data_IF_124995370782
#
_entry.id   IF_124995370782
#
_cell.length_a   1.000
_cell.length_b   1.000
_cell.length_c   1.000
_cell.angle_alpha   90.00
_cell.angle_beta   90.00
_cell.angle_gamma   90.00
#
_symmetry.space_group_name_H-M   'P 1'
#
loop_
_entity.id
_entity.type
_entity.pdbx_description
1 polymer ?
#
# COMPACT_ATOMS: atom_id res chain seq x y z
N UNK A 1 19.76 -4.13 -43.08
CA UNK A 1 19.69 -4.84 -41.60
C UNK A 1 20.15 -3.40 -40.05
N UNK A 2 20.41 -2.18 -40.92
CA UNK A 2 20.46 -0.97 -39.90
C UNK A 2 19.33 -0.42 -39.25
N UNK A 3 18.02 -0.35 -40.32
CA UNK A 3 16.39 0.09 -39.82
C UNK A 3 15.91 -0.37 -38.55
N UNK A 4 15.80 -1.83 -38.77
CA UNK A 4 14.84 -2.53 -37.73
C UNK A 4 15.53 -2.53 -36.39
N UNK A 5 16.79 -2.72 -36.32
CA UNK A 5 17.84 -2.28 -35.29
C UNK A 5 17.74 -1.21 -34.32
N UNK A 6 17.34 -0.31 -35.12
CA UNK A 6 17.21 1.19 -34.38
C UNK A 6 15.73 1.60 -33.83
N UNK A 7 14.36 0.42 -34.78
CA UNK A 7 13.48 0.80 -34.22
C UNK A 7 12.95 0.32 -32.64
N UNK A 8 13.90 -1.22 -32.92
CA UNK A 8 13.28 -2.18 -31.76
C UNK A 8 14.19 -1.57 -30.52
N UNK A 9 15.17 -0.31 -30.17
CA UNK A 9 16.08 0.17 -29.73
C UNK A 9 15.25 1.18 -29.19
N UNK A 10 14.24 2.07 -30.17
CA UNK A 10 13.72 3.05 -29.77
C UNK A 10 12.51 2.33 -28.97
N UNK A 11 11.97 1.22 -29.32
CA UNK A 11 10.76 0.74 -28.47
C UNK A 11 10.82 0.15 -27.64
N UNK A 12 12.44 -0.03 -27.40
CA UNK A 12 12.95 -0.26 -25.74
C UNK A 12 12.99 0.54 -25.00
N UNK A 13 13.33 1.58 -25.43
CA UNK A 13 13.75 3.16 -24.58
C UNK A 13 12.04 3.41 -24.34
N UNK A 14 11.52 3.44 -25.23
CA UNK A 14 10.03 3.70 -24.86
C UNK A 14 9.12 3.24 -23.54
N UNK A 15 9.06 2.13 -23.55
CA UNK A 15 8.70 1.05 -22.66
C UNK A 15 9.32 1.46 -21.27
N UNK A 16 10.97 1.81 -21.04
CA UNK A 16 11.35 2.55 -20.07
C UNK A 16 10.84 2.98 -19.25
N UNK A 17 10.62 4.09 -20.18
CA UNK A 17 10.55 6.04 -19.37
C UNK A 17 9.04 5.42 -19.55
N UNK A 18 8.22 4.98 -20.03
CA UNK A 18 6.74 4.85 -19.46
C UNK A 18 6.62 4.23 -18.28
N UNK A 19 7.14 3.03 -18.07
CA UNK A 19 7.78 2.83 -16.50
C UNK A 19 7.83 3.44 -15.67
N UNK A 20 8.55 4.87 -15.41
CA UNK A 20 9.46 5.83 -15.04
C UNK A 20 8.16 6.76 -14.93
N UNK A 21 7.08 6.67 -15.81
CA UNK A 21 5.97 7.65 -15.43
C UNK A 21 5.01 6.92 -14.78
N UNK A 22 4.84 5.58 -14.99
CA UNK A 22 3.61 5.09 -14.36
C UNK A 22 4.33 5.07 -12.71
N UNK A 23 5.55 4.12 -12.35
CA UNK A 23 6.06 4.25 -11.24
C UNK A 23 5.91 6.10 -10.36
N UNK A 24 6.41 7.36 -10.71
CA UNK A 24 6.13 8.35 -10.80
C UNK A 24 4.31 8.38 -10.16
N UNK A 25 3.78 8.40 -11.05
CA UNK A 25 2.49 8.29 -10.93
C UNK A 25 1.84 7.12 -9.53
N UNK A 26 2.44 6.12 -9.55
CA UNK A 26 1.74 5.69 -8.11
C UNK A 26 2.68 5.73 -7.31
N UNK A 27 3.78 6.34 -7.03
CA UNK A 27 4.25 7.16 -6.09
C UNK A 27 3.32 8.13 -5.27
N UNK A 28 2.91 8.90 -6.24
CA UNK A 28 1.48 9.51 -5.75
C UNK A 28 0.65 9.11 -5.23
N UNK A 29 0.40 7.85 -5.33
CA UNK A 29 -1.16 7.13 -4.08
C UNK A 29 -0.33 7.25 -2.94
N UNK A 30 0.79 6.54 -2.92
CA UNK A 30 1.82 6.31 -0.95
C UNK A 30 1.96 7.61 -0.83
N UNK A 31 2.17 8.34 -1.42
CA UNK A 31 2.27 10.05 -1.03
C UNK A 31 0.76 10.56 -0.32
N UNK A 32 -0.20 10.91 -0.75
CA UNK A 32 -1.51 10.66 -0.88
C UNK A 32 -2.32 10.32 0.49
N UNK A 33 -2.04 9.07 0.83
CA UNK A 33 -2.29 7.68 1.62
C UNK A 33 -1.53 8.60 2.76
N UNK A 34 -0.41 8.28 2.76
CA UNK A 34 0.85 8.45 4.36
C UNK A 34 0.26 10.24 4.65
N UNK A 35 -0.20 11.54 3.77
CA UNK A 35 -0.39 12.67 4.37
C UNK A 35 -1.18 12.66 5.85
N UNK A 36 -2.01 12.40 5.83
CA UNK A 36 -3.01 11.87 7.34
C UNK A 36 -2.39 11.65 8.39
N UNK A 37 -1.80 10.81 8.23
CA UNK A 37 -0.13 10.23 9.52
C UNK A 37 0.37 10.84 9.76
N UNK A 38 1.07 11.63 8.57
CA UNK A 38 2.00 12.36 8.99
C UNK A 38 1.65 14.05 9.74
N UNK A 39 0.78 14.17 9.63
CA UNK A 39 0.00 15.80 9.91
C UNK A 39 -1.24 15.58 11.19
N UNK A 40 -1.12 13.98 11.97
CA UNK A 40 -2.27 13.65 13.01
C UNK A 40 -1.58 14.81 13.57
N UNK A 41 -1.21 14.99 14.44
CA UNK A 41 -1.17 15.70 15.70
C UNK A 41 -1.80 17.50 15.79
N UNK A 42 -1.07 17.75 14.30
CA UNK A 42 -1.67 18.97 13.78
C UNK A 42 -2.61 19.17 13.72
N UNK A 43 -3.41 18.25 12.81
CA UNK A 43 -5.14 18.17 12.79
C UNK A 43 -5.51 18.13 14.07
N UNK A 44 -4.70 17.19 15.20
CA UNK A 44 -5.79 17.06 16.72
C UNK A 44 -5.70 18.38 17.43
N UNK A 45 -4.37 19.07 17.33
CA UNK A 45 -4.66 19.68 18.03
C UNK A 45 -4.96 21.23 16.77
N UNK A 46 -5.49 21.29 15.76
CA UNK A 46 -6.23 22.77 15.25
C UNK A 46 -7.50 22.69 14.89
N UNK A 47 -8.17 21.43 14.65
CA UNK A 47 -9.23 21.40 14.52
C UNK A 47 -9.86 20.50 15.94
N UNK A 48 -9.22 20.09 16.54
CA UNK A 48 -10.09 19.64 17.63
C UNK A 48 -10.64 18.08 17.63
N UNK A 49 -9.59 17.43 16.80
CA UNK A 49 -10.02 16.00 16.33
C UNK A 49 -9.59 15.24 17.09
N UNK A 50 -10.19 13.72 17.30
CA UNK A 50 -9.82 12.75 18.16
C UNK A 50 -8.82 11.75 17.58
N UNK A 51 -7.58 10.87 17.88
CA UNK A 51 -6.92 10.03 17.56
C UNK A 51 -7.70 8.98 16.44
N UNK A 52 -9.07 8.68 17.36
CA UNK A 52 -10.09 7.52 16.65
C UNK A 52 -10.61 8.26 15.40
N UNK A 53 -10.45 9.52 15.23
CA UNK A 53 -11.31 10.18 13.77
C UNK A 53 -9.72 10.39 12.91
N UNK A 54 -8.84 10.59 13.28
CA UNK A 54 -7.72 10.19 12.41
C UNK A 54 -7.64 8.90 12.01
N UNK A 55 -7.79 7.73 12.94
CA UNK A 55 -7.74 6.63 12.35
C UNK A 55 -8.80 6.16 11.47
N UNK A 56 -10.08 6.80 11.77
CA UNK A 56 -11.40 6.47 11.11
C UNK A 56 -10.96 7.15 9.38
N UNK A 57 -10.16 8.36 9.41
CA UNK A 57 -10.22 9.18 7.91
C UNK A 57 -8.99 8.29 7.26
N UNK A 58 -7.93 7.49 8.03
CA UNK A 58 -7.09 6.30 7.58
C UNK A 58 -7.91 5.73 6.62
N UNK A 59 -8.48 5.07 7.58
CA UNK A 59 -9.76 3.86 7.03
C UNK A 59 -10.40 4.30 6.09
N UNK A 60 -10.96 5.59 5.80
CA UNK A 60 -12.03 5.68 4.75
C UNK A 60 -11.04 5.85 3.31
N UNK A 61 -10.00 6.48 3.38
CA UNK A 61 -9.38 5.98 2.35
C UNK A 61 -9.22 4.48 1.54
N UNK A 62 -9.16 3.83 2.29
CA UNK A 62 -8.94 2.65 1.84
C UNK A 62 -10.57 2.10 1.34
N UNK A 63 -11.61 2.21 2.15
CA UNK A 63 -12.83 2.01 2.27
C UNK A 63 -13.64 1.82 0.64
N UNK A 64 -13.45 2.68 -0.39
CA UNK A 64 -13.92 2.50 -1.77
C UNK A 64 -13.35 1.60 -1.92
N UNK A 65 -12.41 1.23 -1.77
CA UNK A 65 -11.69 -0.37 -2.10
C UNK A 65 -12.25 -1.34 -1.65
N UNK A 66 -13.06 -1.38 -0.57
CA UNK A 66 -14.08 -2.63 -0.02
C UNK A 66 -15.38 -3.01 -1.00
N UNK A 67 -15.60 -1.30 -0.97
CA UNK A 67 -16.67 -2.36 -2.45
C UNK A 67 -15.99 -1.90 -3.99
N UNK A 68 -15.21 -1.23 -4.43
CA UNK A 68 -14.93 -0.92 -5.79
C UNK A 68 -13.75 -1.89 -6.63
N UNK A 69 -13.07 -2.94 -5.62
CA UNK A 69 -11.89 -3.43 -6.14
C UNK A 69 -12.32 -4.71 -7.22
N UNK A 70 -13.51 -5.45 -6.87
CA UNK A 70 -14.18 -6.38 -7.74
C UNK A 70 -14.77 -5.52 -8.98
N UNK A 71 -15.69 -4.29 -8.82
CA UNK A 71 -16.24 -3.81 -10.23
C UNK A 71 -15.46 -2.54 -10.95
N UNK A 72 -14.32 -2.55 -10.67
CA UNK A 72 -13.10 -1.60 -10.87
C UNK A 72 -12.36 -1.80 -12.23
N UNK A 73 -12.26 -3.28 -12.21
CA UNK A 73 -12.07 -4.13 -13.90
C UNK A 73 -13.06 -4.22 -14.68
N UNK A 74 -14.66 -3.66 -14.68
CA UNK A 74 -15.44 -3.65 -15.51
C UNK A 74 -15.81 -2.22 -16.24
N UNK A 75 -15.19 -1.02 -15.57
CA UNK A 75 -14.77 -0.21 -16.09
C UNK A 75 -14.07 -0.01 -17.12
N UNK A 76 -12.82 -0.64 -17.53
CA UNK A 76 -12.01 -0.62 -18.41
C UNK A 76 -12.19 -0.99 -19.72
N UNK A 77 -13.59 -1.45 -19.49
CA UNK A 77 -14.27 -2.21 -20.89
C UNK A 77 -14.73 -1.06 -21.39
N UNK A 78 -15.04 -0.29 -21.50
CA UNK A 78 -15.63 1.30 -21.98
C UNK A 78 -14.79 2.56 -21.77
N UNK A 79 -13.77 2.42 -20.84
CA UNK A 79 -12.88 3.34 -20.99
C UNK A 79 -10.96 3.23 -20.95
N UNK A 80 -11.00 4.01 -21.74
CA UNK A 80 -9.34 4.12 -22.14
C UNK A 80 -8.48 3.63 -20.64
N UNK A 81 -7.34 2.87 -20.72
CA UNK A 81 -6.73 3.39 -19.56
C UNK A 81 -6.23 5.07 -19.07
N UNK A 82 -5.92 5.41 -19.88
CA UNK A 82 -5.51 6.63 -20.05
C UNK A 82 -6.51 7.82 -19.27
N UNK A 83 -7.99 7.82 -19.65
CA UNK A 83 -8.56 8.19 -19.31
C UNK A 83 -9.15 8.00 -17.52
N UNK A 84 -8.89 6.80 -17.54
CA UNK A 84 -9.01 6.20 -15.81
C UNK A 84 -8.01 6.27 -15.16
N UNK A 85 -7.13 6.39 -15.43
CA UNK A 85 -5.56 6.61 -14.14
C UNK A 85 -5.77 8.27 -14.30
N UNK A 86 -5.66 9.02 -15.64
CA UNK A 86 -6.25 10.75 -15.63
C UNK A 86 -6.57 11.11 -14.42
N UNK A 87 -8.19 9.77 -14.47
CA UNK A 87 -9.69 10.07 -13.49
C UNK A 87 -8.80 10.35 -12.16
N UNK A 88 -8.05 8.84 -11.64
CA UNK A 88 -8.03 8.80 -10.83
C UNK A 88 -7.22 9.17 -10.10
N UNK A 89 -5.58 10.27 -10.97
CA UNK A 89 -5.31 11.18 -10.09
C UNK A 89 -5.81 12.24 -10.02
N UNK A 90 -6.55 12.41 -10.46
CA UNK A 90 -7.73 14.34 -10.65
C UNK A 90 -8.37 13.85 -9.73
N UNK A 91 -8.76 12.40 -9.32
CA UNK A 91 -9.96 12.04 -7.69
C UNK A 91 -8.79 12.25 -6.30
N UNK A 92 -7.71 11.77 -6.81
CA UNK A 92 -6.58 11.78 -5.31
C UNK A 92 -6.11 13.27 -5.27
N UNK A 93 -5.67 13.92 -6.64
CA UNK A 93 -5.47 15.48 -6.12
C UNK A 93 -6.79 16.44 -5.86
N UNK A 94 -8.01 16.46 -6.12
CA UNK A 94 -9.33 16.52 -5.92
C UNK A 94 -9.88 16.41 -4.30
N UNK A 95 -9.26 14.66 -3.87
CA UNK A 95 -9.62 14.81 -2.99
C UNK A 95 -8.63 15.06 -1.42
N UNK A 96 -7.01 15.64 -1.75
CA UNK A 96 -5.72 16.27 -1.61
C UNK A 96 -6.60 17.97 -1.40
N UNK A 97 -7.12 18.99 -2.28
CA UNK A 97 -7.25 19.68 -2.10
C UNK A 97 -8.60 20.10 -1.17
N UNK A 98 -9.68 19.01 -0.91
CA UNK A 98 -10.76 19.37 -0.46
C UNK A 98 -9.94 18.68 0.80
N UNK A 99 -9.48 18.05 1.12
CA UNK A 99 -8.61 18.12 2.54
C UNK A 99 -8.03 19.25 3.07
N UNK A 100 -7.38 19.95 2.06
CA UNK A 100 -6.21 21.34 2.59
C UNK A 100 -7.38 22.16 2.64
N UNK A 101 -8.82 22.35 1.94
CA UNK A 101 -9.83 23.28 2.91
C UNK A 101 -10.83 23.22 3.80
N UNK A 102 -10.55 21.72 4.00
CA UNK A 102 -11.39 21.17 5.33
C UNK A 102 -11.43 21.98 6.58
N UNK A 103 -12.27 22.52 7.58
CA UNK A 103 -12.44 23.00 8.52
C UNK A 103 -13.18 21.67 9.91
N UNK A 104 -12.96 20.61 9.28
CA UNK A 104 -13.49 19.54 10.40
C UNK A 104 -13.39 18.60 9.43
N UNK A 105 -13.81 17.44 10.30
CA UNK A 105 -14.12 16.12 10.28
C UNK A 105 -15.02 15.51 9.12
N UNK A 106 -15.97 16.09 8.70
CA UNK A 106 -17.29 15.63 7.77
C UNK A 106 -16.13 16.02 6.40
N UNK A 107 -15.60 17.24 6.12
CA UNK A 107 -14.90 17.92 5.35
C UNK A 107 -14.06 16.60 4.96
N UNK A 108 -12.77 16.25 5.77
CA UNK A 108 -11.85 15.82 5.60
C UNK A 108 -12.39 14.35 5.53
N UNK A 109 -13.21 13.88 5.88
CA UNK A 109 -13.83 12.47 5.77
C UNK A 109 -13.91 12.34 4.05
N UNK A 110 -15.06 13.05 3.27
CA UNK A 110 -15.76 13.06 2.25
C UNK A 110 -14.45 13.66 1.31
N UNK A 111 -13.47 14.65 1.75
CA UNK A 111 -11.85 14.31 0.74
C UNK A 111 -11.29 13.02 0.63
N UNK A 112 -11.67 12.49 2.66
CA UNK A 112 -10.38 10.87 2.08
C UNK A 112 -11.26 9.78 1.41
N UNK A 113 -12.69 9.57 1.17
CA UNK A 113 -13.50 9.10 0.10
C UNK A 113 -13.09 9.43 -1.17
N UNK A 114 -13.20 10.62 -1.13
CA UNK A 114 -12.95 11.16 -3.16
C UNK A 114 -11.51 10.97 -3.41
N UNK A 115 -10.41 11.23 -2.78
CA UNK A 115 -8.93 10.59 -3.10
C UNK A 115 -9.03 8.81 -2.82
N UNK A 116 -9.56 7.95 -2.19
CA UNK A 116 -9.56 7.06 -2.15
C UNK A 116 -10.34 6.14 -3.34
N UNK A 117 -11.41 6.48 -3.67
CA UNK A 117 -11.48 6.21 -5.24
C UNK A 117 -10.09 6.33 -6.33
N UNK A 118 -9.73 7.64 -6.49
CA UNK A 118 -8.40 7.80 -7.18
C UNK A 118 -7.89 6.72 -6.66
N UNK A 119 -7.53 6.05 -5.30
CA UNK A 119 -6.96 4.77 -4.91
C UNK A 119 -6.75 3.92 -5.97
N UNK A 120 -8.02 3.36 -5.83
CA UNK A 120 -8.53 2.20 -6.05
C UNK A 120 -8.34 1.48 -7.48
N UNK A 121 -8.82 3.10 -8.05
CA UNK A 121 -8.65 2.71 -9.75
C UNK A 121 -7.14 3.04 -10.18
N UNK A 122 -6.33 3.97 -9.17
CA UNK A 122 -5.31 4.05 -9.94
C UNK A 122 -3.84 2.63 -9.80
N UNK A 123 -3.81 1.54 -8.58
CA UNK A 123 -4.27 0.52 -7.92
C UNK A 123 -4.11 -0.30 -8.85
N UNK A 124 -5.38 -0.23 -9.58
CA UNK A 124 -5.62 -1.53 -10.32
C UNK A 124 -4.93 -1.10 -11.73
N UNK A 125 -5.30 0.15 -12.24
CA UNK A 125 -4.90 0.51 -13.82
C UNK A 125 -3.63 0.94 -14.54
N UNK A 126 -2.72 1.79 -13.34
CA UNK A 126 -1.37 1.26 -13.74
C UNK A 126 -0.39 0.51 -13.59
N UNK A 127 -1.04 -0.59 -12.40
CA UNK A 127 -0.31 -2.56 -12.91
C UNK A 127 -1.08 -2.76 -13.85
N UNK A 128 -2.29 -3.10 -14.48
CA UNK A 128 -2.34 -3.57 -16.02
C UNK A 128 -1.84 -2.01 -17.04
N UNK A 129 -1.68 -1.37 -16.79
CA UNK A 129 -0.96 -0.41 -17.50
C UNK A 129 0.73 -0.74 -18.30
N UNK A 130 1.14 -1.17 -17.27
CA UNK A 130 2.66 -2.01 -17.04
C UNK A 130 2.44 -3.30 -17.73
N UNK A 131 1.59 -4.30 -17.07
CA UNK A 131 1.15 -5.29 -17.86
C UNK A 131 0.72 -5.55 -19.49
N UNK A 132 0.42 -4.25 -19.54
CA UNK A 132 0.41 -4.67 -21.45
C UNK A 132 1.64 -3.65 -21.93
N UNK A 133 2.69 -3.27 -21.67
CA UNK A 133 4.10 -2.62 -22.03
C UNK A 133 5.10 -3.40 -22.07
N UNK A 134 4.77 -4.63 -21.12
CA UNK A 134 5.89 -5.59 -20.98
C UNK A 134 5.54 -7.17 -20.57
N UNK A 135 6.45 -7.91 -21.40
CA UNK A 135 5.78 -9.57 -21.47
C UNK A 135 6.82 -10.16 -21.38
N UNK A 136 7.16 -11.31 -21.10
CA UNK A 136 7.75 -12.72 -21.01
C UNK A 136 8.75 -12.15 -19.45
N UNK A 137 10.08 -12.51 -19.41
CA UNK A 137 10.82 -12.43 -18.43
C UNK A 137 11.03 -10.87 -18.07
N UNK A 138 11.02 -9.60 -18.36
CA UNK A 138 10.80 -8.08 -18.32
C UNK A 138 9.54 -7.63 -17.96
N UNK A 139 8.59 -8.11 -17.93
CA UNK A 139 7.62 -8.12 -17.02
C UNK A 139 7.59 -8.63 -15.62
N UNK A 140 8.37 -9.56 -14.83
CA UNK A 140 8.54 -9.70 -13.60
C UNK A 140 9.18 -8.61 -13.24
N UNK A 141 10.75 -8.00 -13.64
CA UNK A 141 11.33 -6.95 -13.03
C UNK A 141 10.33 -5.46 -13.69
N UNK A 142 9.83 -5.18 -14.32
CA UNK A 142 8.71 -4.19 -14.48
C UNK A 142 7.89 -4.08 -13.39
N UNK A 143 7.08 -4.91 -13.48
CA UNK A 143 6.42 -4.90 -12.16
C UNK A 143 6.76 -4.94 -10.45
N UNK A 144 8.02 -5.84 -10.46
CA UNK A 144 8.72 -5.47 -9.14
C UNK A 144 9.31 -3.77 -9.48
N UNK A 145 9.48 -3.10 -9.94
CA UNK A 145 9.93 -1.44 -10.05
C UNK A 145 8.53 -1.25 -9.57
N UNK A 146 7.37 -1.18 -10.44
CA UNK A 146 6.06 -0.71 -10.32
C UNK A 146 5.33 -0.90 -8.41
N UNK A 147 6.41 -1.70 -8.35
CA UNK A 147 5.30 -2.31 -6.46
C UNK A 147 6.42 -1.34 -5.59
N UNK A 148 7.83 -1.04 -5.77
CA UNK A 148 8.44 0.14 -4.90
C UNK A 148 8.15 1.06 -4.93
N UNK A 149 6.92 1.96 -5.76
CA UNK A 149 6.27 3.24 -5.78
C UNK A 149 5.94 3.19 -4.78
N UNK A 150 4.84 2.41 -4.21
CA UNK A 150 4.63 2.44 -2.86
C UNK A 150 4.76 2.81 -1.76
N UNK A 151 6.50 2.27 -1.28
CA UNK A 151 6.81 2.35 -0.25
C UNK A 151 7.63 3.60 -0.09
N UNK A 152 8.05 3.83 -2.02
CA UNK A 152 9.07 5.21 -2.21
C UNK A 152 7.94 6.18 -2.13
N UNK A 153 6.78 6.43 -2.11
CA UNK A 153 6.03 7.60 -2.12
C UNK A 153 5.19 7.70 -0.51
N UNK A 154 5.24 6.53 0.40
CA UNK A 154 5.19 6.82 1.77
C UNK A 154 6.24 7.16 2.26
N UNK A 155 7.31 7.08 2.14
CA UNK A 155 8.39 7.22 3.06
C UNK A 155 8.77 8.68 2.44
N UNK A 156 8.62 9.47 1.47
CA UNK A 156 8.78 10.71 0.70
C UNK A 156 7.62 11.33 1.44
N UNK A 157 6.38 11.23 1.67
CA UNK A 157 5.30 11.39 2.45
C UNK A 157 5.52 11.74 3.74
N UNK A 158 5.91 11.20 4.59
CA UNK A 158 6.60 10.52 5.56
C UNK A 158 7.35 12.03 6.45
N UNK A 159 8.44 11.79 5.50
CA UNK A 159 9.56 13.25 6.03
C UNK A 159 8.94 14.85 5.25
N UNK A 160 8.79 14.47 3.95
CA UNK A 160 8.41 15.95 3.05
C UNK A 160 6.95 16.57 3.77
N UNK A 161 5.57 15.82 4.62
CA UNK A 161 4.69 16.20 4.94
C UNK A 161 4.83 16.65 6.43
N UNK A 162 5.26 15.77 7.12
CA UNK A 162 5.94 16.19 8.44
C UNK A 162 6.68 17.38 8.69
N UNK A 163 7.65 18.11 7.60
CA UNK A 163 8.23 18.48 7.70
C UNK A 163 7.80 19.91 6.96
N UNK A 164 6.72 19.89 6.07
CA UNK A 164 5.82 21.26 5.66
C UNK A 164 4.90 21.25 6.96
N UNK A 165 4.78 20.27 7.42
CA UNK A 165 3.54 20.65 8.69
C UNK A 165 4.22 21.49 9.53
N UNK A 166 5.31 21.02 10.13
CA UNK A 166 6.65 22.00 11.04
C UNK A 166 6.72 23.28 10.59
N UNK A 167 7.29 23.54 9.22
CA UNK A 167 7.31 24.71 9.10
C UNK A 167 6.71 25.73 8.44
N UNK A 168 6.02 25.01 7.78
CA UNK A 168 4.56 26.21 6.93
C UNK A 168 3.42 26.00 7.51
N UNK A 169 2.50 25.01 7.42
CA UNK A 169 1.02 24.63 8.09
C UNK A 169 0.68 23.04 6.93
N UNK A 170 -0.51 22.58 8.18
CA UNK A 170 -0.61 20.91 7.61
C UNK A 170 -1.22 20.92 6.35
N UNK A 171 -1.70 22.13 5.98
CA UNK A 171 -2.42 22.31 4.93
C UNK A 171 -1.69 22.20 3.85
N UNK A 172 -0.78 22.49 3.65
CA UNK A 172 0.80 22.34 2.91
C UNK A 172 1.09 21.45 2.63
N UNK A 173 0.91 20.16 3.42
CA UNK A 173 0.92 18.76 3.16
C UNK A 173 0.00 18.06 2.19
N UNK A 174 -1.49 18.63 2.59
CA UNK A 174 -2.42 18.00 1.38
C UNK A 174 -2.12 18.84 0.33
N UNK A 175 -1.57 20.35 -0.24
CA UNK A 175 -1.95 20.91 -1.06
C UNK A 175 -0.42 19.90 -2.05
N UNK A 176 0.51 20.17 -1.40
CA UNK A 176 1.93 19.42 -2.05
C UNK A 176 1.44 18.00 -2.78
N UNK A 177 0.45 17.04 -1.99
CA UNK A 177 0.47 15.81 -2.50
C UNK A 177 -0.78 16.01 -3.64
N UNK A 178 -1.70 17.21 -3.28
CA UNK A 178 -2.29 17.52 -4.56
C UNK A 178 -2.04 17.88 -5.46
N UNK A 179 -0.99 19.01 -5.64
CA UNK A 179 0.06 19.36 -7.10
C UNK A 179 0.56 18.09 -7.78
N UNK A 180 1.01 17.34 -6.51
CA UNK A 180 1.90 15.92 -7.40
C UNK A 180 0.68 15.08 -8.19
N UNK A 181 -0.16 14.75 -7.88
CA UNK A 181 -0.96 13.99 -8.16
C UNK A 181 -1.64 14.56 -9.56
N UNK A 182 -1.90 16.05 -9.95
CA UNK A 182 -2.16 16.93 -10.45
C UNK A 182 -1.32 16.72 -11.44
N UNK A 183 -0.56 17.00 -11.45
CA UNK A 183 1.24 16.84 -12.40
C UNK A 183 1.04 15.54 -13.03
N UNK A 184 0.75 14.20 -11.92
CA UNK A 184 0.81 13.18 -12.66
C UNK A 184 -0.48 12.93 -13.52
N UNK A 185 -1.63 13.29 -13.27
CA UNK A 185 -2.87 12.98 -14.32
C UNK A 185 -2.43 13.69 -15.72
N UNK A 186 -1.78 15.32 -15.62
CA UNK A 186 -1.45 15.82 -16.53
C UNK A 186 -0.32 14.92 -17.67
N UNK A 187 0.66 14.57 -16.95
CA UNK A 187 1.80 13.53 -17.41
C UNK A 187 1.11 12.60 -17.89
N UNK A 188 0.33 11.76 -17.34
CA UNK A 188 -0.20 10.71 -18.31
C UNK A 188 -1.26 10.59 -19.31
N UNK A 189 -1.70 12.09 -19.26
CA UNK A 189 -2.90 12.39 -20.57
C UNK A 189 -1.87 13.29 -21.39
N UNK A 190 -0.96 13.74 -21.36
CA UNK A 190 0.33 13.78 -22.67
C UNK A 190 0.80 13.40 -23.05
N UNK A 191 1.28 12.43 -22.00
CA UNK A 191 2.14 11.33 -22.39
C UNK A 191 2.51 10.62 -22.90
N UNK A 192 1.08 9.30 -22.08
CA UNK A 192 1.08 8.33 -21.71
C UNK A 192 0.35 7.85 -23.23
N UNK A 193 0.67 6.71 -24.31
CA UNK A 193 0.15 6.29 -25.06
C UNK A 193 0.00 4.53 -24.91
N UNK A 194 -0.80 4.11 -25.29
CA UNK A 194 -1.52 2.77 -25.50
C UNK A 194 -0.49 1.81 -26.26
N UNK A 195 0.05 0.73 -26.05
CA UNK A 195 0.43 -0.46 -27.09
C UNK A 195 -0.04 -0.65 -28.27
N UNK A 196 -1.53 -0.63 -28.44
CA UNK A 196 -2.32 -0.86 -29.03
C UNK A 196 -2.71 -2.17 -29.25
N UNK A 197 -2.42 -3.11 -27.77
CA UNK A 197 -2.55 -4.56 -27.77
C UNK A 197 -3.81 -5.02 -27.01
N UNK A 198 -5.14 -4.82 -27.61
CA UNK A 198 -6.09 -5.23 -26.88
C UNK A 198 -6.13 -6.50 -26.63
N UNK A 199 -5.77 -7.02 -25.85
CA UNK A 199 -6.04 -8.11 -25.05
C UNK A 199 -7.07 -8.54 -24.39
N UNK A 200 -8.38 -9.76 -25.22
CA UNK A 200 -9.42 -9.86 -25.24
C UNK A 200 -9.49 -10.67 -23.78
N UNK A 201 -9.82 -9.57 -22.43
CA UNK A 201 -9.86 -10.46 -21.39
C UNK A 201 -10.42 -12.29 -21.86
N UNK A 202 -9.44 -12.92 -21.05
CA UNK A 202 -10.27 -14.62 -20.97
C UNK A 202 -11.03 -14.23 -19.55
N UNK A 203 -12.39 -14.36 -20.13
CA UNK A 203 -13.46 -15.10 -19.52
C UNK A 203 -13.15 -15.93 -19.03
N UNK A 204 -12.21 -16.04 -17.50
CA UNK A 204 -12.21 -16.96 -16.54
C UNK A 204 -13.75 -17.30 -16.18
N UNK A 205 -14.38 -18.82 -15.36
CA UNK A 205 -15.54 -18.84 -14.74
C UNK A 205 -15.19 -17.82 -14.13
N UNK A 206 -17.15 -17.81 -13.57
CA UNK A 206 -17.58 -16.61 -12.82
C UNK A 206 -17.46 -17.11 -11.13
N UNK A 207 -16.37 -17.40 -10.47
CA UNK A 207 -16.75 -17.87 -9.28
C UNK A 207 -15.54 -18.92 -8.74
N UNK A 208 -15.27 -19.37 -7.36
CA UNK A 208 -14.28 -20.32 -6.92
C UNK A 208 -15.26 -21.12 -6.49
N UNK A 209 -14.28 -22.54 -6.11
CA UNK A 209 -14.48 -23.39 -5.66
C UNK A 209 -14.62 -23.35 -4.07
N UNK A 210 -15.42 -24.20 -2.98
CA UNK A 210 -15.39 -23.91 -2.02
C UNK A 210 -14.35 -24.04 -0.89
N UNK A 211 -13.77 -24.96 -1.40
CA UNK A 211 -12.17 -24.82 -0.88
C UNK A 211 -11.44 -23.87 -1.23
N UNK A 212 -11.01 -23.53 -2.34
CA UNK A 212 -10.28 -22.13 -3.15
C UNK A 212 -10.87 -20.73 -2.43
N UNK A 213 -12.28 -20.18 -1.72
CA UNK A 213 -13.09 -19.28 -1.35
C UNK A 213 -12.17 -19.52 0.11
N UNK A 214 -12.15 -20.57 0.49
CA UNK A 214 -11.54 -20.53 2.37
C UNK A 214 -10.17 -20.52 2.56
N UNK A 215 -9.47 -20.67 1.27
CA UNK A 215 -7.81 -20.89 0.79
C UNK A 215 -7.55 -19.18 0.46
N UNK A 216 -8.21 -18.73 -0.04
CA UNK A 216 -8.17 -17.23 -0.62
C UNK A 216 -8.19 -15.85 0.35
N UNK A 217 -9.58 -16.60 1.03
CA UNK A 217 -9.71 -15.59 2.48
C UNK A 217 -8.93 -15.49 3.38
N UNK A 218 -8.39 -16.55 3.63
CA UNK A 218 -7.15 -16.89 4.64
C UNK A 218 -5.72 -16.36 3.82
N UNK A 219 -5.71 -16.48 3.04
CA UNK A 219 -4.65 -15.42 2.30
C UNK A 219 -5.11 -14.03 2.40
N UNK A 220 -6.12 -13.99 2.08
CA UNK A 220 -6.59 -12.57 2.10
C UNK A 220 -6.47 -11.89 3.51
N UNK A 221 -6.68 -12.48 4.17
CA UNK A 221 -6.27 -12.08 5.95
C UNK A 221 -4.96 -12.04 6.02
N UNK A 222 -4.05 -12.75 5.80
CA UNK A 222 -3.09 -12.58 6.57
C UNK A 222 -2.30 -10.90 5.70
N UNK A 223 -2.27 -11.08 4.42
CA UNK A 223 -2.07 -10.01 3.33
C UNK A 223 -2.71 -8.60 4.19
N UNK A 224 -3.72 -8.88 4.58
CA UNK A 224 -4.66 -7.78 5.12
C UNK A 224 -4.03 -7.14 6.25
N UNK A 225 -3.90 -8.46 7.59
CA UNK A 225 -3.36 -8.13 8.89
C UNK A 225 -1.81 -7.42 8.72
N UNK A 226 -0.98 -8.02 8.35
CA UNK A 226 0.49 -7.56 8.35
C UNK A 226 0.37 -6.15 7.11
N UNK A 227 -0.39 -5.51 6.54
CA UNK A 227 -0.69 -4.49 6.07
C UNK A 227 -1.32 -3.51 6.68
N UNK A 228 -2.43 -4.32 7.12
CA UNK A 228 -2.94 -3.40 8.83
C UNK A 228 -2.19 -3.00 10.05
N UNK A 229 -0.96 -4.28 10.23
CA UNK A 229 -0.11 -4.15 11.09
C UNK A 229 0.88 -2.88 10.75
N UNK A 230 1.55 -2.63 9.56
CA UNK A 230 1.89 -1.84 8.93
C UNK A 230 1.70 -0.57 8.64
N UNK A 231 0.30 -0.35 8.31
CA UNK A 231 -0.27 0.97 8.08
C UNK A 231 -0.12 1.71 9.16
N UNK A 232 -1.06 0.60 10.64
CA UNK A 232 -1.00 1.13 12.05
C UNK A 232 0.51 1.52 12.55
N UNK A 233 1.68 0.84 12.20
CA UNK A 233 2.89 1.19 12.65
C UNK A 233 3.40 2.64 11.72
N UNK A 234 3.15 2.89 10.54
CA UNK A 234 3.35 4.29 10.33
C UNK A 234 2.33 5.06 10.48
N UNK A 235 1.53 5.30 10.88
CA UNK A 235 0.60 6.21 11.12
C UNK A 235 1.00 6.99 12.51
N UNK A 236 1.06 5.60 13.99
CA UNK A 236 1.05 5.97 15.19
C UNK A 236 2.61 6.00 15.77
N UNK A 237 3.01 5.30 15.11
CA UNK A 237 4.73 5.04 15.60
C UNK A 237 5.30 6.65 15.90
N UNK A 238 5.20 7.47 14.76
CA UNK A 238 6.21 8.95 15.37
C UNK A 238 5.63 9.28 16.14
N UNK A 239 4.09 9.35 16.79
CA UNK A 239 3.62 9.68 18.31
C UNK A 239 4.33 9.08 19.49
N UNK A 240 4.73 7.91 19.40
CA UNK A 240 5.69 7.42 20.43
C UNK A 240 6.79 8.32 20.65
N UNK A 241 7.42 8.66 19.55
CA UNK A 241 8.95 9.37 19.52
C UNK A 241 8.84 10.41 19.75
N UNK A 242 7.37 10.92 19.57
CA UNK A 242 7.43 12.65 19.62
C UNK A 242 6.99 12.41 21.78
N UNK A 243 6.19 11.49 21.85
CA UNK A 243 6.24 11.39 23.64
C UNK A 243 7.71 11.25 24.51
N UNK A 244 8.30 10.34 23.13
CA UNK A 244 9.18 10.20 24.53
C UNK A 244 10.64 10.90 24.18
N UNK A 245 10.50 12.32 23.44
CA UNK A 245 10.95 13.87 23.46
C UNK A 245 11.94 13.88 22.09
N UNK A 246 11.52 13.37 20.69
CA UNK A 246 11.74 13.37 19.74
C UNK A 246 11.43 14.79 19.05
N UNK A 247 11.65 15.75 18.33
CA UNK A 247 10.95 16.70 17.11
C UNK A 247 10.28 15.69 16.05
N UNK A 248 9.23 16.01 16.12
CA UNK A 248 7.78 15.42 15.10
C UNK A 248 8.42 15.12 13.77
N UNK A 249 9.21 16.15 12.97
CA UNK A 249 10.21 15.30 11.79
C UNK A 249 11.09 14.53 11.78
N UNK A 250 11.95 14.64 12.83
CA UNK A 250 12.67 13.88 13.28
C UNK A 250 12.17 12.26 13.71
N UNK A 251 11.02 12.21 14.67
CA UNK A 251 10.18 10.93 14.58
C UNK A 251 9.56 10.76 12.99
N UNK A 252 9.31 11.17 12.36
CA UNK A 252 9.18 11.07 11.29
C UNK A 252 10.08 10.08 10.27
N UNK A 253 11.57 11.02 10.39
CA UNK A 253 12.22 10.67 9.52
C UNK A 253 13.20 8.89 9.96
N UNK A 254 12.53 8.82 11.06
CA UNK A 254 12.95 7.65 12.11
C UNK A 254 12.23 6.38 11.24
N UNK A 255 10.96 6.51 11.48
CA UNK A 255 10.08 5.86 10.72
C UNK A 255 9.66 5.16 9.51
N UNK A 256 10.42 6.13 8.63
CA UNK A 256 10.39 6.39 7.14
C UNK A 256 11.62 5.64 6.68
N UNK A 257 12.62 5.67 7.76
CA UNK A 257 13.71 4.33 7.24
C UNK A 257 13.35 2.85 6.86
N UNK A 258 12.28 2.76 7.50
CA UNK A 258 11.40 1.13 7.39
C UNK A 258 11.05 1.04 5.66
N UNK A 259 10.08 2.00 5.41
CA UNK A 259 9.64 2.21 3.96
C UNK A 259 10.94 2.43 3.16
N UNK A 260 12.05 3.23 3.43
CA UNK A 260 13.00 3.12 2.25
C UNK A 260 13.95 2.09 2.52
N UNK A 261 13.95 1.02 3.31
CA UNK A 261 14.69 0.01 3.21
C UNK A 261 13.78 -0.95 2.80
N UNK A 262 12.90 -0.86 2.96
CA UNK A 262 11.50 -2.10 2.50
C UNK A 262 11.64 -2.28 0.89
N UNK A 263 12.09 -1.34 0.06
CA UNK A 263 12.25 -1.28 -1.49
C UNK A 263 13.49 -2.09 -2.08
N UNK A 264 14.05 -2.24 -0.81
CA UNK A 264 14.94 -3.19 -1.23
C UNK A 264 15.38 -4.41 -0.80
N UNK A 265 14.91 -4.82 0.46
CA UNK A 265 15.00 -5.82 1.40
C UNK A 265 13.41 -7.36 0.81
N UNK A 266 12.62 -6.19 0.62
CA UNK A 266 11.60 -7.02 -0.32
C UNK A 266 12.22 -7.94 -1.32
N UNK A 267 12.34 -7.14 -2.38
CA UNK A 267 12.93 -8.27 -3.54
C UNK A 267 14.22 -9.47 -3.22
N UNK A 268 14.81 -8.57 -2.03
CA UNK A 268 16.55 -9.93 -1.91
C UNK A 268 15.01 -10.87 -0.93
N UNK A 269 14.25 -10.52 -0.03
CA UNK A 269 13.89 -11.41 0.57
C UNK A 269 13.17 -12.98 -0.61
N UNK A 270 12.36 -11.82 -1.70
CA UNK A 270 11.95 -12.94 -2.46
C UNK A 270 13.29 -13.99 -3.14
N UNK A 271 14.18 -13.06 -3.38
CA UNK A 271 15.32 -13.73 -3.80
C UNK A 271 15.79 -15.32 -3.02
N UNK A 272 15.94 -14.85 -1.72
CA UNK A 272 16.35 -15.78 -1.09
C UNK A 272 15.59 -17.13 -0.61
N UNK A 273 14.00 -16.17 -0.86
CA UNK A 273 12.95 -17.68 -0.34
C UNK A 273 13.06 -18.72 -1.87
N UNK A 274 13.33 -18.14 -2.98
CA UNK A 274 13.32 -18.78 -4.42
C UNK A 274 14.44 -19.73 -4.22
N UNK A 275 15.59 -19.07 -3.75
CA UNK A 275 17.11 -19.90 -4.15
C UNK A 275 17.77 -21.21 -2.90
N UNK A 276 16.52 -20.72 -1.59
CA UNK A 276 16.33 -21.79 -0.17
C UNK A 276 15.53 -22.88 -0.56
N UNK A 277 14.63 -22.26 -1.10
CA UNK A 277 12.90 -23.18 -0.76
C UNK A 277 12.54 -22.27 0.53
N UNK A 278 13.03 -22.22 1.41
CA UNK A 278 12.45 -21.75 2.71
C UNK A 278 11.56 -20.90 2.97
N UNK A 279 10.24 -20.59 2.32
CA UNK A 279 9.16 -19.60 1.97
C UNK A 279 8.81 -19.47 3.43
N UNK A 280 8.54 -20.77 4.14
CA UNK A 280 7.53 -20.83 4.99
C UNK A 280 8.09 -20.21 6.75
N UNK A 281 9.59 -20.56 6.64
CA UNK A 281 10.19 -20.37 7.75
C UNK A 281 10.36 -19.08 7.76
N UNK A 282 10.84 -18.45 6.40
CA UNK A 282 11.20 -16.74 6.17
C UNK A 282 10.17 -16.01 6.32
N UNK A 283 8.81 -16.35 6.21
CA UNK A 283 7.70 -15.65 6.67
C UNK A 283 7.74 -15.66 8.34
N UNK A 284 7.74 -17.01 8.90
CA UNK A 284 7.87 -17.02 10.10
C UNK A 284 8.97 -15.88 11.12
N UNK A 285 10.31 -15.98 10.60
CA UNK A 285 10.70 -15.23 11.37
C UNK A 285 10.61 -13.43 10.71
N UNK A 286 10.60 -12.93 9.47
CA UNK A 286 9.99 -12.02 9.18
C UNK A 286 8.97 -11.37 10.12
N UNK A 287 7.50 -12.11 10.39
CA UNK A 287 6.62 -11.68 11.09
C UNK A 287 6.92 -11.53 12.60
N UNK A 288 7.58 -12.55 12.98
CA UNK A 288 8.62 -11.78 14.29
C UNK A 288 9.42 -11.00 14.18
N UNK A 289 10.46 -10.75 13.81
CA UNK A 289 10.88 -9.73 13.42
C UNK A 289 10.21 -8.18 13.89
N UNK A 290 9.14 -8.49 12.54
CA UNK A 290 8.40 -6.94 12.35
C UNK A 290 7.58 -6.85 14.27
N UNK A 291 6.86 -8.36 14.73
CA UNK A 291 6.41 -7.97 15.99
C UNK A 291 7.22 -7.77 17.10
N UNK A 292 8.68 -8.33 17.50
CA UNK A 292 9.18 -7.72 18.13
C UNK A 292 9.62 -6.22 18.02
N UNK A 293 9.95 -5.59 16.94
CA UNK A 293 10.45 -4.54 16.61
C UNK A 293 9.53 -3.35 16.90
N UNK A 294 8.69 -3.88 16.70
CA UNK A 294 7.26 -2.65 17.34
C UNK A 294 7.05 -2.73 18.53
N UNK A 295 7.25 -3.83 19.68
CA UNK A 295 6.91 -3.67 20.44
C UNK A 295 7.96 -3.12 21.39
N UNK A 296 9.22 -2.86 20.99
CA UNK A 296 10.73 -2.52 21.62
C UNK A 296 10.41 -0.89 21.11
N UNK A 297 9.13 -0.76 20.25
CA UNK A 297 9.86 0.90 19.62
C UNK A 297 9.27 2.05 20.90
N UNK A 298 8.64 1.85 21.95
CA UNK A 298 8.54 2.30 22.91
C UNK A 298 10.39 2.48 23.58
N UNK A 299 11.08 2.06 23.29
CA UNK A 299 12.33 2.38 23.74
C UNK A 299 13.05 3.25 22.85
N UNK A 300 13.04 4.38 22.93
CA UNK A 300 12.87 5.32 21.81
C UNK A 300 14.56 5.55 21.04
N UNK A 301 15.07 5.30 22.06
CA UNK A 301 17.10 4.95 22.24
C UNK A 301 17.34 3.83 20.64
N UNK A 302 16.61 3.03 21.16
CA UNK A 302 16.90 2.15 19.80
C UNK A 302 15.47 2.36 18.46
N UNK A 303 14.97 3.53 18.32
CA UNK A 303 14.41 3.73 17.54
C UNK A 303 14.86 3.39 15.65
N UNK A 304 16.41 4.32 15.91
CA UNK A 304 16.62 3.98 14.39
C UNK A 304 17.08 2.60 14.29
N UNK A 305 17.67 1.53 15.11
CA UNK A 305 18.17 0.41 14.40
C UNK A 305 16.91 -0.35 14.68
N UNK A 306 15.63 -0.35 15.02
CA UNK A 306 14.47 -0.92 15.19
C UNK A 306 13.85 -0.49 14.01
N UNK A 307 13.45 0.59 13.74
CA UNK A 307 12.99 1.00 11.95
C UNK A 307 13.91 0.48 10.60
N UNK A 308 15.12 0.49 11.45
CA UNK A 308 16.23 -0.53 10.19
C UNK A 308 15.87 -2.09 10.13
N UNK A 309 15.97 -2.59 11.58
CA UNK A 309 15.39 -4.18 11.05
C UNK A 309 14.31 -4.27 10.85
N UNK A 310 13.19 -3.09 11.32
CA UNK A 310 11.72 -3.66 10.84
C UNK A 310 11.60 -4.13 9.42
N UNK A 311 12.14 -2.61 8.79
CA UNK A 311 12.47 -2.20 6.93
C UNK A 311 13.13 -3.61 6.29
N UNK A 312 13.49 -3.97 6.97
CA UNK A 312 14.82 -5.02 6.20
C UNK A 312 14.92 -6.23 6.56
N UNK A 313 13.95 -6.61 7.59
CA UNK A 313 13.53 -7.79 7.87
C UNK A 313 11.80 -8.16 7.96
N UNK A 314 11.35 -7.20 8.81
CA UNK A 314 9.94 -7.15 9.32
C UNK A 314 8.96 -7.23 8.12
N UNK A 315 9.02 -6.02 7.24
CA UNK A 315 8.57 -6.06 6.36
C UNK A 315 8.90 -6.51 5.14
N UNK A 316 10.04 -6.53 4.97
CA UNK A 316 10.56 -7.78 3.42
C UNK A 316 9.62 -9.01 2.84
N UNK A 317 8.84 -9.52 3.95
CA UNK A 317 7.97 -10.68 3.22
C UNK A 317 6.84 -10.58 2.28
N UNK A 318 6.54 -9.12 2.27
CA UNK A 318 5.24 -8.49 1.73
C UNK A 318 5.28 -9.10 0.48
N UNK A 319 6.68 -9.25 -0.98
CA UNK A 319 6.15 -10.04 -1.77
C UNK A 319 6.34 -12.05 -1.78
N UNK A 320 6.10 -12.44 -0.70
CA UNK A 320 5.96 -13.79 -0.51
C UNK A 320 4.83 -14.12 0.07
N UNK A 321 4.03 -12.86 0.77
CA UNK A 321 2.24 -13.42 1.32
C UNK A 321 1.77 -13.01 0.11
N UNK A 322 1.94 -11.87 -1.14
CA UNK A 322 1.37 -11.76 -1.72
C UNK A 322 1.51 -13.12 -3.09
N UNK A 323 2.56 -13.96 -2.97
CA UNK A 323 3.04 -15.01 -3.71
C UNK A 323 1.96 -16.36 -3.37
N UNK A 324 1.37 -16.55 -2.05
CA UNK A 324 0.27 -17.16 -1.96
C UNK A 324 -0.85 -17.24 -2.50
N UNK A 325 -1.33 -16.30 -3.14
CA UNK A 325 -2.24 -16.45 -4.08
C UNK A 325 -2.39 -17.50 -4.83
N UNK A 326 -1.37 -17.79 -5.73
CA UNK A 326 -0.85 -19.04 -6.19
C UNK A 326 -1.31 -19.94 -5.85
N UNK A 327 -0.84 -20.57 -4.69
CA UNK A 327 -1.39 -21.50 -4.17
C UNK A 327 -2.64 -22.00 -3.67
N UNK A 328 -3.83 -20.79 -3.49
CA UNK A 328 -4.72 -20.96 -2.74
C UNK A 328 -5.94 -20.97 -4.17
N UNK A 329 -5.45 -20.87 -5.22
CA UNK A 329 -6.69 -21.03 -6.94
C UNK A 329 -6.01 -21.09 -8.12
N UNK A 330 -6.83 -22.23 -8.98
CA UNK A 330 -6.50 -22.42 -9.88
C UNK A 330 -6.39 -20.99 -11.01
N UNK A 331 -5.06 -21.39 -11.97
CA UNK A 331 -5.11 -20.00 -13.41
C UNK A 331 -6.05 -19.36 -13.85
N UNK A 332 -7.40 -20.42 -14.12
CA UNK A 332 -8.04 -19.91 -14.67
C UNK A 332 -9.38 -18.98 -13.69
N UNK A 333 -9.52 -19.08 -12.43
CA UNK A 333 -10.14 -18.92 -11.51
C UNK A 333 -9.15 -17.36 -10.90
N UNK A 334 -7.91 -17.09 -10.97
CA UNK A 334 -7.21 -15.79 -10.73
C UNK A 334 -8.18 -14.65 -10.74
N UNK A 335 -8.49 -14.01 -11.44
CA UNK A 335 -8.74 -13.05 -11.65
C UNK A 335 -10.51 -12.92 -10.66
N UNK A 336 -11.22 -13.55 -10.63
CA UNK A 336 -12.30 -13.50 -9.42
C UNK A 336 -11.74 -13.54 -8.14
N UNK A 337 -10.91 -14.60 -8.02
CA UNK A 337 -9.79 -15.00 -6.69
C UNK A 337 -9.37 -13.64 -6.39
N UNK A 338 -8.86 -13.17 -7.35
CA UNK A 338 -7.70 -11.71 -6.84
C UNK A 338 -8.72 -10.91 -6.20
N UNK A 339 -9.86 -10.77 -7.15
CA UNK A 339 -10.78 -9.78 -6.14
C UNK A 339 -11.05 -9.74 -4.88
N UNK A 340 -11.42 -11.40 -4.41
CA UNK A 340 -12.05 -11.45 -3.28
C UNK A 340 -10.49 -11.86 -2.24
N UNK A 341 -9.53 -12.06 -2.44
CA UNK A 341 -8.35 -11.54 -1.92
C UNK A 341 -8.00 -10.10 -1.68
N UNK A 342 -8.33 -9.25 -2.23
CA UNK A 342 -7.92 -7.58 -2.04
C UNK A 342 -9.46 -6.76 -1.60
N UNK A 343 -10.74 -7.35 -1.51
CA UNK A 343 -11.44 -7.14 -0.81
C UNK A 343 -11.31 -7.30 0.55
N UNK A 344 -11.09 -8.75 1.06
CA UNK A 344 -10.44 -9.43 1.98
C UNK A 344 -9.34 -8.48 2.88
N UNK A 345 -8.19 -7.86 2.05
CA UNK A 345 -6.84 -7.15 2.51
C UNK A 345 -8.06 -5.81 3.06
N UNK A 346 -8.87 -5.15 2.16
CA UNK A 346 -9.20 -3.84 2.16
C UNK A 346 -10.38 -4.00 3.87
N UNK A 347 -10.53 -4.74 4.13
CA UNK A 347 -11.17 -4.90 5.41
C UNK A 347 -10.75 -4.50 6.47
N UNK A 348 -9.20 -5.33 6.60
CA UNK A 348 -8.44 -5.26 7.78
C UNK A 348 -7.90 -3.73 7.26
N UNK A 349 -7.36 -3.42 6.53
CA UNK A 349 -6.66 -2.06 6.31
C UNK A 349 -7.86 -0.92 6.35
N UNK A 350 -8.95 -0.98 6.61
CA UNK A 350 -10.38 0.24 6.61
C UNK A 350 -10.76 -0.07 8.06
N UNK A 351 -10.41 -1.02 9.03
CA UNK A 351 -10.84 -1.14 10.00
C UNK A 351 -10.21 -1.20 11.17
N UNK A 352 -8.13 -1.53 10.56
CA UNK A 352 -7.39 -1.25 11.66
C UNK A 352 -6.85 0.34 12.24
N UNK A 353 -6.72 1.10 11.93
CA UNK A 353 -6.54 2.51 12.19
C UNK A 353 -7.60 3.09 12.86
N UNK A 354 -8.81 2.88 12.65
CA UNK A 354 -9.86 3.43 13.79
C UNK A 354 -9.59 2.82 14.73
N UNK A 355 -9.70 1.51 15.27
CA UNK A 355 -9.44 0.66 16.27
C UNK A 355 -8.09 1.17 17.09
N UNK A 356 -7.21 1.21 16.33
CA UNK A 356 -5.49 2.14 16.69
C UNK A 356 -5.75 3.66 17.48
N UNK A 357 -6.67 4.12 16.62
CA UNK A 357 -7.14 5.80 17.34
C UNK A 357 -7.64 5.84 18.35
N UNK A 358 -8.67 4.39 18.19
CA UNK A 358 -9.81 4.53 19.75
C UNK A 358 -8.88 4.34 20.96
N UNK A 359 -7.81 3.54 20.27
CA UNK A 359 -7.12 2.75 21.95
C UNK A 359 -6.49 3.32 22.44
N UNK A 360 -5.94 4.59 21.56
CA UNK A 360 -5.21 5.95 21.90
C UNK A 360 -6.31 6.45 22.65
N UNK A 361 -7.24 7.05 21.85
CA UNK A 361 -7.48 8.12 23.05
C UNK A 361 -8.62 7.71 24.01
N UNK A 362 -8.58 6.37 24.67
CA UNK A 362 -9.18 5.15 25.30
C UNK A 362 -8.41 5.37 26.84
N UNK A 363 -6.68 4.94 26.24
CA UNK A 363 -5.83 4.93 26.97
C UNK A 363 -4.86 6.09 27.48
N UNK A 364 -4.74 7.05 26.43
CA UNK A 364 -4.25 8.55 26.75
C UNK A 364 -2.37 8.00 26.08
N UNK A 365 -2.20 6.78 25.64
CA UNK A 365 -1.01 6.44 25.79
C UNK A 365 -0.82 5.93 24.13
N UNK A 366 0.19 6.60 23.76
CA UNK A 366 0.58 6.53 21.95
C UNK A 366 0.91 4.95 21.80
N UNK A 367 1.49 4.52 23.01
CA UNK A 367 1.62 2.81 22.24
C UNK A 367 1.42 1.70 22.22
N UNK A 368 0.07 2.61 22.72
CA UNK A 368 -1.19 1.52 22.54
C UNK A 368 -1.28 0.84 21.07
N UNK A 369 -1.75 1.99 20.24
CA UNK A 369 -1.57 1.57 18.67
C UNK A 369 -0.60 0.68 18.07
N UNK A 370 0.25 0.60 19.01
CA UNK A 370 1.76 0.02 18.80
C UNK A 370 1.45 -1.95 18.86
N UNK A 371 0.81 -1.92 20.66
CA UNK A 371 0.93 -2.65 20.41
C UNK A 371 -0.74 -4.53 19.55
N UNK A 372 -1.38 -2.92 19.05
CA UNK A 372 -2.11 -3.45 18.40
C UNK A 372 -1.48 -3.82 17.13
N UNK A 373 -0.77 -3.18 16.17
CA UNK A 373 0.44 -3.14 15.23
C UNK A 373 0.75 -4.83 15.26
N UNK A 374 1.82 -4.74 16.76
CA UNK A 374 2.17 -5.93 16.94
C UNK A 374 1.42 -7.02 16.90
N UNK A 375 0.20 -7.11 17.39
CA UNK A 375 -1.02 -8.27 17.54
C UNK A 375 -1.64 -8.68 16.11
N UNK A 376 -1.74 -7.40 15.48
CA UNK A 376 -1.89 -7.39 13.48
C UNK A 376 -0.72 -8.62 12.96
N UNK A 377 0.56 -8.17 13.18
CA UNK A 377 1.78 -9.23 12.95
C UNK A 377 1.59 -10.61 13.33
N UNK A 378 1.07 -10.75 14.89
CA UNK A 378 1.06 -11.98 15.53
C UNK A 378 -0.11 -12.35 14.42
N UNK A 379 -1.16 -11.98 14.59
CA UNK A 379 -2.58 -12.74 14.06
C UNK A 379 -2.26 -12.77 12.41
N UNK A 380 -1.22 -12.05 11.55
CA UNK A 380 -0.94 -13.07 10.01
C UNK A 380 -0.38 -14.42 10.19
N UNK A 381 0.77 -14.15 11.40
CA UNK A 381 1.66 -15.40 11.75
C UNK A 381 0.63 -16.89 12.19
N UNK A 382 -0.63 -16.47 13.20
CA UNK A 382 -1.43 -17.23 13.11
C UNK A 382 -2.42 -17.83 12.17
N UNK A 383 -2.96 -16.65 11.24
CA UNK A 383 -3.54 -17.46 10.09
C UNK A 383 -3.01 -17.81 8.96
N UNK A 384 -1.66 -17.52 8.53
CA UNK A 384 -0.43 -18.32 8.09
C UNK A 384 -0.34 -19.93 8.71
N UNK A 385 -0.39 -20.12 9.75
CA UNK A 385 -0.59 -21.46 10.00
C UNK A 385 -1.79 -22.24 10.14
N UNK A 386 -2.55 -21.47 10.20
CA UNK A 386 -4.51 -22.45 9.71
C UNK A 386 -4.13 -22.65 8.56
N UNK A 387 -3.78 -21.60 7.58
CA UNK A 387 -3.81 -21.67 6.28
C UNK A 387 -2.98 -22.75 5.65
N UNK A 388 -1.68 -23.40 6.33
CA UNK A 388 -0.65 -24.69 6.22
C UNK A 388 -1.39 -25.85 6.62
N UNK A 389 -2.12 -25.55 7.81
CA UNK A 389 -2.99 -26.64 8.57
C UNK A 389 -3.83 -27.34 7.56
N UNK A 390 -5.10 -26.08 7.16
CA UNK A 390 -6.11 -26.17 6.15
C UNK A 390 -5.61 -27.13 4.95
N UNK A 391 -4.36 -26.34 3.85
CA UNK A 391 -3.81 -27.45 2.93
C UNK A 391 -3.29 -28.49 3.26
N UNK A 392 -2.98 -29.21 4.18
CA UNK A 392 -2.24 -30.41 4.88
C UNK A 392 -3.66 -31.35 4.98
N UNK A 393 -4.77 -30.61 5.48
CA UNK A 393 -6.06 -31.51 6.03
C UNK A 393 -6.81 -31.50 4.37
N UNK A 394 -6.87 -30.61 3.55
CA UNK A 394 -7.06 -30.79 2.02
C UNK A 394 -6.78 -31.82 1.32
N UNK A 395 -5.19 -32.13 1.19
CA UNK A 395 -4.35 -33.06 0.95
C UNK A 395 -4.41 -33.97 1.22
N UNK A 396 -4.92 -34.46 2.48
CA UNK A 396 -5.70 -35.80 2.52
C UNK A 396 -6.92 -36.20 2.55
N UNK A 397 -7.65 -35.55 2.12
CA UNK A 397 -9.26 -35.58 2.11
C UNK A 397 -9.03 -35.85 0.50
#
# INVERSE_FOLDING_TARGET
MSATASTADASRTQRWWILGLLFACRAGLGLQFQTLGSVADPLVSTLGLRYAQIGTLIGLFTLPGLLLALPAGYLGRHLSDRSLVSGALLCLAGGGALAALAHGFGGLALARLVAGLGFVFGTVYLTKMVADWFSGKELATAMGILVMSWPFGIAMGQVGHAWLAAHVDWRAAFWAASAYCALGAAAIALFYRSPGLARPGQRGPAGLLRKEWLLTVLAGSIWGLFNAGYVVYLSFAPQVLVAGGREPTEAAAVISIASWVMIVSGALCGQIADRTGLRDPILYFCGSVAMVTVLLLNHVAWAVPLSLLFGLIGAAPAGLIMALTVETMAPQRRAFGMGVFVTVFFVFVTLAPPLAGWLYDRSGDPYQPLLLSAGLFGGAMAVFRLLRWVQWRLLLA
#
